data_IF_825135670917
#
_entry.id   IF_825135670917
#
_cell.length_a   1.000
_cell.length_b   1.000
_cell.length_c   1.000
_cell.angle_alpha   90.00
_cell.angle_beta   90.00
_cell.angle_gamma   90.00
#
_symmetry.space_group_name_H-M   'P 1'
#
loop_
_entity.id
_entity.type
_entity.pdbx_description
1 polymer ?
#
# COMPACT_ATOMS: atom_id res chain seq x y z
N UNK A 1 43.83 -16.04 61.99
CA UNK A 1 42.49 -15.68 61.58
C UNK A 1 42.20 -14.82 60.61
N UNK A 2 42.06 -15.02 59.31
CA UNK A 2 41.65 -14.57 58.55
C UNK A 2 40.52 -15.07 57.13
N UNK A 3 40.15 -15.88 57.28
CA UNK A 3 39.57 -16.54 56.74
C UNK A 3 37.80 -16.63 56.44
N UNK A 4 37.62 -16.55 57.83
CA UNK A 4 36.25 -16.68 57.71
C UNK A 4 34.91 -15.40 57.47
N UNK A 5 35.65 -14.14 56.68
CA UNK A 5 35.31 -13.21 56.51
C UNK A 5 34.72 -12.82 54.71
N UNK A 6 35.32 -14.33 54.53
CA UNK A 6 34.69 -14.37 52.85
C UNK A 6 33.50 -14.67 52.37
N UNK A 7 33.19 -15.57 53.45
CA UNK A 7 31.53 -16.25 53.15
C UNK A 7 30.34 -15.34 52.85
N UNK A 8 30.20 -14.35 53.53
CA UNK A 8 28.91 -13.71 53.62
C UNK A 8 28.71 -13.54 51.66
N UNK A 9 30.19 -12.65 51.85
CA UNK A 9 30.66 -11.79 50.21
C UNK A 9 30.09 -13.10 49.21
N UNK A 10 30.34 -14.26 49.38
CA UNK A 10 30.56 -15.42 47.90
C UNK A 10 28.66 -15.65 48.28
N UNK A 11 28.20 -15.54 49.40
CA UNK A 11 26.60 -15.73 49.08
C UNK A 11 26.12 -14.60 48.75
N UNK A 12 26.15 -13.63 48.86
CA UNK A 12 26.19 -12.48 48.26
C UNK A 12 25.96 -11.87 46.58
N UNK A 13 27.10 -12.69 46.38
CA UNK A 13 27.60 -12.79 44.58
C UNK A 13 26.29 -14.14 43.73
N UNK A 14 26.98 -14.90 44.67
CA UNK A 14 25.67 -16.04 44.26
C UNK A 14 24.40 -16.03 44.14
N UNK A 15 23.76 -15.21 45.03
CA UNK A 15 22.34 -14.31 45.13
C UNK A 15 22.28 -13.72 43.93
N UNK A 16 23.04 -12.42 44.30
CA UNK A 16 23.02 -11.77 42.79
C UNK A 16 22.78 -12.63 41.35
N UNK A 17 23.74 -13.73 41.23
CA UNK A 17 23.87 -13.93 40.21
C UNK A 17 22.57 -14.70 39.67
N UNK A 18 21.95 -15.50 40.67
CA UNK A 18 20.58 -15.73 40.93
C UNK A 18 19.67 -15.17 40.91
N UNK A 19 19.74 -13.71 41.21
CA UNK A 19 18.40 -12.91 40.70
C UNK A 19 18.49 -12.69 39.46
N UNK A 20 19.48 -12.44 38.40
CA UNK A 20 19.97 -12.73 37.54
C UNK A 20 19.80 -13.77 36.27
N UNK A 21 19.21 -14.94 37.03
CA UNK A 21 18.89 -16.27 36.46
C UNK A 21 17.01 -16.32 35.63
N UNK A 22 16.26 -15.39 36.63
CA UNK A 22 15.19 -14.81 35.89
C UNK A 22 14.87 -14.61 34.97
N UNK A 23 15.95 -13.29 34.62
CA UNK A 23 15.72 -12.71 33.75
C UNK A 23 15.57 -13.68 31.97
N UNK A 24 16.11 -14.75 31.96
CA UNK A 24 15.63 -15.40 31.00
C UNK A 24 14.75 -16.28 30.79
N UNK A 25 14.09 -16.44 31.62
CA UNK A 25 12.66 -16.70 31.64
C UNK A 25 11.67 -15.42 30.99
N UNK A 26 11.83 -14.72 30.40
CA UNK A 26 10.90 -13.70 29.90
C UNK A 26 10.43 -14.02 28.19
N UNK A 27 11.60 -15.25 27.52
CA UNK A 27 11.71 -14.81 26.64
C UNK A 27 10.04 -15.91 25.61
N UNK A 28 9.27 -16.69 26.05
CA UNK A 28 8.12 -17.85 25.84
C UNK A 28 7.11 -17.33 26.04
N UNK A 29 6.82 -16.38 25.92
CA UNK A 29 5.36 -15.20 26.25
C UNK A 29 5.07 -14.29 24.96
N UNK A 30 5.90 -14.79 24.05
CA UNK A 30 5.60 -13.62 22.53
C UNK A 30 5.13 -14.02 21.79
N UNK A 31 5.57 -15.60 21.92
CA UNK A 31 4.87 -16.46 20.24
C UNK A 31 3.16 -16.67 20.06
N UNK A 32 2.35 -16.66 21.22
CA UNK A 32 1.16 -17.17 21.32
C UNK A 32 0.20 -15.70 20.94
N UNK A 33 0.57 -14.75 21.66
CA UNK A 33 -0.78 -14.02 21.58
C UNK A 33 -0.36 -12.96 19.77
N UNK A 34 1.00 -12.59 19.99
CA UNK A 34 1.14 -12.61 18.08
C UNK A 34 1.13 -13.27 17.38
N UNK A 35 0.73 -14.90 17.55
CA UNK A 35 0.37 -15.31 15.94
C UNK A 35 -1.23 -15.37 15.88
N UNK A 36 -1.67 -14.95 17.47
CA UNK A 36 -3.30 -15.08 17.03
C UNK A 36 -3.59 -13.55 16.40
N UNK A 37 -2.79 -12.73 16.79
CA UNK A 37 -2.64 -11.20 15.86
C UNK A 37 -2.38 -11.16 14.78
N UNK A 38 -1.71 -11.56 14.25
CA UNK A 38 -0.67 -11.72 12.75
C UNK A 38 -2.10 -12.66 12.01
N UNK A 39 -2.25 -13.64 12.35
CA UNK A 39 -3.60 -14.54 12.00
C UNK A 39 -4.68 -13.49 11.46
N UNK A 40 -5.43 -13.00 12.81
CA UNK A 40 -6.43 -12.18 12.53
C UNK A 40 -6.23 -11.01 11.20
N UNK A 41 -5.19 -10.74 11.47
CA UNK A 41 -4.69 -9.52 10.49
C UNK A 41 -4.26 -9.99 8.65
N UNK A 42 -3.58 -11.43 8.56
CA UNK A 42 -3.80 -12.37 7.60
C UNK A 42 -5.13 -12.62 7.21
N UNK A 43 -6.05 -12.95 7.62
CA UNK A 43 -7.58 -12.95 7.20
C UNK A 43 -8.31 -11.66 6.51
N UNK A 44 -7.91 -10.64 7.34
CA UNK A 44 -8.46 -9.39 6.62
C UNK A 44 -7.97 -8.85 5.74
N UNK A 45 -6.44 -9.37 5.45
CA UNK A 45 -5.82 -8.75 4.11
C UNK A 45 -5.97 -9.79 2.72
N UNK A 46 -6.42 -11.40 2.95
CA UNK A 46 -7.11 -11.87 2.06
C UNK A 46 -7.94 -11.34 1.52
N UNK A 47 -9.14 -10.67 2.41
CA UNK A 47 -10.41 -10.27 1.57
C UNK A 47 -9.76 -8.92 1.42
N UNK A 48 -9.24 -8.02 1.66
CA UNK A 48 -8.71 -6.82 0.69
C UNK A 48 -8.02 -7.24 -0.33
N UNK A 49 -7.39 -8.00 -0.31
CA UNK A 49 -6.82 -8.51 -1.95
C UNK A 49 -8.41 -8.66 -2.95
N UNK A 50 -8.73 -9.54 -2.53
CA UNK A 50 -10.21 -9.59 -3.06
C UNK A 50 -11.02 -8.10 -3.57
N UNK A 51 -11.02 -7.29 -2.82
CA UNK A 51 -11.81 -6.10 -2.98
C UNK A 51 -10.43 -4.95 -3.28
N UNK A 52 -9.24 -5.51 -3.81
CA UNK A 52 -8.30 -4.55 -4.05
C UNK A 52 -8.54 -3.70 -5.44
N UNK A 53 -8.71 -2.13 -5.10
CA UNK A 53 -8.79 -1.10 -6.09
C UNK A 53 -7.86 -1.59 -7.20
N UNK A 54 -6.67 -2.20 -7.01
CA UNK A 54 -6.06 -2.72 -8.21
C UNK A 54 -6.36 -3.32 -9.21
N UNK A 55 -7.36 -4.74 -8.58
CA UNK A 55 -7.86 -5.57 -9.59
C UNK A 55 -9.33 -4.65 -10.62
N UNK A 56 -9.72 -3.83 -10.23
CA UNK A 56 -10.51 -3.46 -10.14
C UNK A 56 -9.83 -1.67 -11.52
N UNK A 57 -8.93 -1.71 -11.42
CA UNK A 57 -8.17 -0.59 -12.19
C UNK A 57 -7.63 -1.66 -13.24
N UNK A 58 -7.41 -2.96 -13.04
CA UNK A 58 -6.62 -3.30 -14.46
C UNK A 58 -7.68 -3.73 -15.50
N UNK A 59 -8.99 -4.38 -14.46
CA UNK A 59 -10.62 -4.46 -15.19
C UNK A 59 -10.88 -3.10 -16.22
N UNK A 60 -10.93 -1.87 -15.65
CA UNK A 60 -11.15 -1.07 -15.81
C UNK A 60 -10.36 -0.48 -17.22
N UNK A 61 -9.14 -0.16 -16.94
CA UNK A 61 -8.16 -0.51 -18.12
C UNK A 61 -8.38 -1.03 -19.54
N UNK A 62 -8.52 -2.46 -19.15
CA UNK A 62 -8.74 -3.80 -20.15
C UNK A 62 -10.05 -3.22 -20.61
N UNK A 63 -11.21 -3.05 -20.03
CA UNK A 63 -12.75 -2.42 -20.98
C UNK A 63 -12.33 -0.83 -21.31
N UNK A 64 -11.03 -0.03 -21.25
CA UNK A 64 -11.46 1.05 -21.62
C UNK A 64 -10.61 1.28 -23.32
N UNK A 65 -9.37 -0.17 -22.52
CA UNK A 65 -8.25 -0.31 -24.20
C UNK A 65 -9.62 -1.20 -25.34
N UNK A 66 -10.41 -1.96 -24.53
CA UNK A 66 -10.92 -2.94 -25.22
C UNK A 66 -11.83 -1.97 -26.24
N UNK A 67 -12.57 -0.64 -26.16
CA UNK A 67 -13.38 0.46 -26.79
C UNK A 67 -12.22 1.05 -27.67
N UNK A 68 -10.94 1.35 -27.84
CA UNK A 68 -10.31 1.75 -28.88
C UNK A 68 -10.42 3.04 -28.11
N UNK A 69 -9.35 4.13 -28.70
CA UNK A 69 -9.62 5.69 -28.91
C UNK A 69 -10.51 6.34 -29.79
N UNK A 70 -11.69 7.55 -29.18
CA UNK A 70 -12.28 7.87 -30.08
C UNK A 70 -12.10 8.42 -31.04
N UNK A 71 -12.84 8.29 -32.42
CA UNK A 71 -12.58 8.64 -33.81
C UNK A 71 -12.00 10.26 -34.34
N UNK A 72 -12.05 11.28 -33.15
CA UNK A 72 -12.46 12.56 -33.72
C UNK A 72 -11.43 13.19 -32.33
N UNK A 73 -10.44 13.62 -32.32
CA UNK A 73 -9.69 14.14 -31.35
C UNK A 73 -9.28 15.29 -31.64
N UNK A 74 -9.14 15.87 -30.80
CA UNK A 74 -8.82 17.42 -30.49
C UNK A 74 -8.21 17.78 -31.23
N UNK A 75 -7.36 18.83 -32.00
CA UNK A 75 -6.19 19.35 -32.52
C UNK A 75 -5.67 20.06 -31.89
N UNK A 76 -5.92 20.74 -30.52
CA UNK A 76 -5.82 21.66 -29.71
C UNK A 76 -5.43 21.08 -28.18
N UNK A 77 -5.63 20.16 -27.98
CA UNK A 77 -5.92 19.64 -26.46
C UNK A 77 -5.83 18.17 -26.99
N UNK A 78 -5.81 17.32 -25.61
CA UNK A 78 -6.10 15.86 -25.43
C UNK A 78 -7.27 14.95 -25.14
N UNK A 79 -8.43 16.25 -25.95
CA UNK A 79 -9.69 15.63 -25.55
C UNK A 79 -9.57 14.47 -26.67
N UNK A 80 -10.61 13.83 -26.97
CA UNK A 80 -11.50 13.16 -28.00
C UNK A 80 -12.70 12.44 -27.79
N UNK A 81 -13.19 12.81 -28.91
CA UNK A 81 -15.11 13.00 -29.09
C UNK A 81 -15.68 11.96 -29.88
N UNK A 82 -16.58 11.21 -29.33
CA UNK A 82 -17.31 10.17 -30.44
C UNK A 82 -18.01 10.52 -31.65
N UNK A 83 -17.78 12.09 -31.74
CA UNK A 83 -18.57 12.77 -32.98
C UNK A 83 -18.17 13.80 -33.19
N UNK A 84 -17.99 13.99 -34.88
CA UNK A 84 -17.58 15.38 -35.18
C UNK A 84 -17.86 16.63 -34.47
N UNK A 85 -19.08 16.26 -34.23
CA UNK A 85 -20.06 17.56 -33.61
C UNK A 85 -19.51 17.95 -32.57
N UNK A 86 -19.38 16.90 -31.83
CA UNK A 86 -19.16 17.54 -30.41
C UNK A 86 -17.90 17.86 -29.91
N UNK A 87 -16.74 17.47 -31.06
CA UNK A 87 -15.10 18.24 -31.50
C UNK A 87 -15.28 19.10 -31.66
N UNK A 88 -15.99 19.58 -32.83
CA UNK A 88 -16.72 21.17 -33.20
C UNK A 88 -17.42 22.08 -32.31
N UNK A 89 -18.25 21.50 -31.69
CA UNK A 89 -18.57 22.39 -30.66
C UNK A 89 -17.55 23.07 -29.44
N UNK A 90 -16.58 21.71 -29.41
CA UNK A 90 -15.43 21.72 -27.90
C UNK A 90 -14.54 22.87 -28.50
N UNK A 91 -14.01 22.32 -29.82
CA UNK A 91 -13.48 23.72 -30.41
C UNK A 91 -13.72 25.31 -30.43
N UNK A 92 -15.08 25.22 -31.11
CA UNK A 92 -15.86 26.55 -31.24
C UNK A 92 -16.07 27.09 -29.61
N UNK A 93 -15.72 26.08 -28.36
CA UNK A 93 -16.70 27.18 -27.15
C UNK A 93 -14.87 27.44 -26.14
N UNK A 94 -13.87 26.09 -26.67
CA UNK A 94 -12.62 26.49 -25.71
C UNK A 94 -11.91 26.92 -26.54
N UNK A 95 -11.49 26.92 -27.67
CA UNK A 95 -10.67 27.02 -28.73
C UNK A 95 -11.07 28.57 -29.41
N UNK A 96 -11.85 28.87 -29.69
CA UNK A 96 -12.67 30.15 -30.37
C UNK A 96 -11.59 31.03 -31.29
N UNK A 97 -10.61 31.07 -30.25
CA UNK A 97 -9.53 32.51 -30.20
C UNK A 97 -8.85 31.59 -31.64
N UNK A 98 -9.23 31.61 -32.94
CA UNK A 98 -8.83 31.64 -33.89
C UNK A 98 -7.12 30.71 -34.43
N UNK A 99 -7.55 29.44 -34.15
CA UNK A 99 -7.07 28.31 -34.75
C UNK A 99 -7.83 27.07 -35.87
N UNK A 100 -8.18 27.74 -36.96
CA UNK A 100 -9.31 26.97 -38.18
C UNK A 100 -8.62 25.55 -38.25
N UNK A 101 -9.14 24.32 -37.98
CA UNK A 101 -8.30 23.14 -39.20
C UNK A 101 -9.11 23.28 -40.17
N UNK A 102 -8.49 23.22 -41.33
CA UNK A 102 -9.32 23.28 -42.47
C UNK A 102 -9.65 21.75 -43.11
N UNK A 103 -10.53 21.33 -43.62
CA UNK A 103 -11.03 20.13 -44.05
C UNK A 103 -10.26 19.00 -44.50
N UNK A 104 -10.66 17.88 -43.83
CA UNK A 104 -9.91 16.60 -44.79
C UNK A 104 -10.49 15.73 -45.61
N UNK A 105 -10.84 15.96 -46.73
CA UNK A 105 -11.40 15.33 -47.94
C UNK A 105 -12.50 14.21 -47.61
#
# INVERSE_FOLDING_TARGET
MRLSILMPVAAALIGFANANYETEFGARNVDFLATREVNAALEVRELLDGLSTRALIDELSDRLSARGPPPYPCAICDLAFDTEKQRNDHQKRLHSDGGKPRGRR
#
